data_IF_776949797636
#
_entry.id   IF_776949797636
#
_cell.length_a   1.000
_cell.length_b   1.000
_cell.length_c   1.000
_cell.angle_alpha   90.00
_cell.angle_beta   90.00
_cell.angle_gamma   90.00
#
_symmetry.space_group_name_H-M   'P 1'
#
loop_
_entity.id
_entity.type
_entity.pdbx_description
1 polymer ?
#
# COMPACT_ATOMS: atom_id res chain seq x y z
N UNK A 1 7.58 -6.74 -25.80
CA UNK A 1 7.66 -8.04 -26.15
C UNK A 1 8.61 -8.22 -24.56
N UNK A 2 7.58 -9.27 -23.81
CA UNK A 2 8.55 -10.06 -22.69
C UNK A 2 8.94 -11.37 -23.28
N UNK A 3 9.99 -11.07 -22.92
CA UNK A 3 11.18 -12.67 -23.52
C UNK A 3 10.24 -13.75 -22.55
N UNK A 4 9.71 -14.67 -23.16
CA UNK A 4 9.13 -16.02 -22.71
C UNK A 4 10.64 -17.18 -22.29
N UNK A 5 10.40 -17.01 -20.72
CA UNK A 5 11.80 -17.56 -20.43
C UNK A 5 11.45 -19.24 -20.11
N UNK A 6 12.68 -19.58 -20.45
CA UNK A 6 12.21 -20.97 -21.08
C UNK A 6 11.74 -22.26 -19.83
N UNK A 7 11.41 -23.39 -19.76
CA UNK A 7 10.50 -23.92 -19.25
C UNK A 7 10.80 -24.52 -17.63
N UNK A 8 12.62 -24.78 -18.23
CA UNK A 8 13.55 -24.97 -16.59
C UNK A 8 13.59 -23.86 -16.00
N UNK A 9 13.99 -22.62 -16.45
CA UNK A 9 14.20 -21.00 -15.89
C UNK A 9 12.54 -21.46 -15.31
N UNK A 10 11.81 -20.71 -15.61
CA UNK A 10 10.22 -21.13 -15.01
C UNK A 10 10.15 -21.84 -13.91
N UNK A 11 10.38 -23.28 -13.65
CA UNK A 11 10.54 -23.93 -13.01
C UNK A 11 11.04 -23.57 -11.39
N UNK A 12 12.90 -23.41 -11.55
CA UNK A 12 13.47 -22.86 -11.29
C UNK A 12 13.23 -21.64 -10.01
N UNK A 13 12.34 -20.75 -10.69
CA UNK A 13 12.30 -19.43 -10.70
C UNK A 13 10.72 -19.68 -9.49
N UNK A 14 10.03 -20.42 -10.09
CA UNK A 14 8.96 -21.00 -9.02
C UNK A 14 9.09 -21.74 -7.34
N UNK A 15 10.42 -22.94 -8.06
CA UNK A 15 10.87 -23.44 -6.78
C UNK A 15 11.41 -22.25 -5.85
N UNK A 16 12.41 -21.56 -6.60
CA UNK A 16 12.89 -20.07 -5.81
C UNK A 16 11.92 -19.74 -4.94
N UNK A 17 10.76 -18.64 -5.51
CA UNK A 17 10.05 -18.18 -5.19
C UNK A 17 9.27 -18.67 -3.73
N UNK A 18 8.93 -20.31 -4.09
CA UNK A 18 7.83 -20.79 -3.03
C UNK A 18 9.26 -21.50 -1.56
N UNK A 19 10.76 -21.82 -2.09
CA UNK A 19 11.42 -21.12 -0.93
C UNK A 19 12.19 -20.28 -0.17
N UNK A 20 11.44 -19.03 -0.55
CA UNK A 20 11.76 -17.83 -0.44
C UNK A 20 10.34 -17.48 0.24
N UNK A 21 9.28 -18.23 0.14
CA UNK A 21 8.34 -17.62 0.80
C UNK A 21 8.05 -18.65 2.57
N UNK A 22 8.42 -19.88 1.92
CA UNK A 22 8.74 -20.45 3.19
C UNK A 22 9.56 -20.02 4.71
N UNK A 23 10.88 -19.66 3.78
CA UNK A 23 12.30 -18.99 4.69
C UNK A 23 11.80 -17.61 5.45
N UNK A 24 11.82 -17.16 4.25
CA UNK A 24 10.70 -15.16 4.93
C UNK A 24 9.62 -15.61 6.21
N UNK A 25 8.89 -17.05 5.71
CA UNK A 25 7.44 -16.64 6.64
C UNK A 25 8.19 -17.11 8.17
N UNK A 26 9.04 -17.59 8.30
CA UNK A 26 9.50 -18.36 9.50
C UNK A 26 10.85 -17.16 9.94
N UNK A 27 12.01 -16.45 9.30
CA UNK A 27 12.72 -16.31 9.93
C UNK A 27 12.21 -14.24 10.19
N UNK A 28 11.05 -13.49 9.31
CA UNK A 28 10.52 -11.82 9.81
C UNK A 28 9.93 -12.00 10.70
N UNK A 29 9.12 -13.00 11.35
CA UNK A 29 8.04 -12.70 12.23
C UNK A 29 8.64 -12.42 13.83
N UNK A 30 10.14 -13.02 13.84
CA UNK A 30 10.15 -12.99 15.42
C UNK A 30 11.37 -11.40 15.63
N UNK A 31 11.49 -10.78 14.79
CA UNK A 31 11.96 -9.44 14.90
C UNK A 31 10.65 -8.30 14.54
N UNK A 32 10.21 -7.66 15.25
CA UNK A 32 9.54 -6.44 15.04
C UNK A 32 10.18 -5.54 13.92
N UNK A 33 9.46 -5.45 12.91
CA UNK A 33 10.12 -4.16 12.07
C UNK A 33 10.80 -3.07 12.50
N UNK A 34 11.81 -2.37 12.80
CA UNK A 34 11.95 -0.98 13.64
C UNK A 34 11.11 -0.66 13.02
N UNK A 35 10.19 0.44 13.19
CA UNK A 35 9.44 1.16 13.37
C UNK A 35 10.37 2.73 13.34
N UNK A 36 10.20 2.81 11.70
CA UNK A 36 11.02 4.28 11.35
C UNK A 36 10.54 5.44 11.29
N UNK A 37 11.01 6.33 12.77
CA UNK A 37 10.21 7.90 12.57
C UNK A 37 10.23 8.25 11.51
N UNK A 38 11.25 8.46 10.64
CA UNK A 38 11.79 9.40 9.15
C UNK A 38 10.06 8.80 8.28
N UNK A 39 9.79 7.31 7.78
CA UNK A 39 8.64 6.97 7.81
C UNK A 39 7.73 7.76 8.40
N UNK A 40 7.24 8.22 9.51
CA UNK A 40 6.19 8.42 10.06
C UNK A 40 6.10 9.85 9.67
N UNK A 41 7.58 11.03 9.47
CA UNK A 41 7.43 12.37 9.17
C UNK A 41 6.93 12.48 8.24
N UNK A 42 7.55 11.51 7.38
CA UNK A 42 7.13 11.34 5.55
C UNK A 42 5.09 11.28 5.30
N UNK A 43 4.98 10.34 6.09
CA UNK A 43 3.71 10.04 5.75
C UNK A 43 2.64 11.24 6.34
N UNK A 44 2.82 12.04 7.87
CA UNK A 44 2.31 13.39 7.92
C UNK A 44 2.75 14.47 7.19
N UNK A 45 3.82 14.86 6.66
CA UNK A 45 3.77 16.03 5.85
C UNK A 45 3.32 15.15 4.44
N UNK A 46 3.11 14.29 3.86
CA UNK A 46 2.40 13.68 2.66
C UNK A 46 0.75 14.05 3.04
N UNK A 47 0.33 13.50 3.77
CA UNK A 47 -0.97 13.77 4.57
C UNK A 47 -1.51 15.00 4.12
N UNK A 48 -0.86 15.72 4.87
CA UNK A 48 -1.20 17.31 5.10
C UNK A 48 -1.37 18.17 3.71
N UNK A 49 -0.31 17.39 2.39
CA UNK A 49 -0.39 18.25 1.33
C UNK A 49 -1.53 17.35 0.91
N UNK A 50 -2.47 16.47 1.11
CA UNK A 50 -3.31 15.91 0.57
C UNK A 50 -4.56 17.15 -0.17
N UNK A 51 -4.97 16.88 -1.34
CA UNK A 51 -6.07 17.93 -1.91
C UNK A 51 -7.15 17.55 -1.07
N UNK A 52 -7.72 18.53 -0.34
CA UNK A 52 -9.67 17.72 -0.02
C UNK A 52 -10.58 18.78 -0.12
N UNK A 53 -11.58 18.85 -0.86
CA UNK A 53 -12.27 19.33 -1.78
C UNK A 53 -13.26 20.36 -0.50
N UNK A 54 -13.84 19.22 0.71
CA UNK A 54 -14.88 19.32 1.62
C UNK A 54 -14.13 19.74 2.82
N UNK A 55 -15.08 20.27 3.25
CA UNK A 55 -14.56 20.81 4.81
C UNK A 55 -14.74 19.77 6.05
N UNK A 56 -15.65 18.77 5.39
CA UNK A 56 -15.57 18.19 6.58
C UNK A 56 -15.06 16.96 6.67
N UNK A 57 -14.24 16.35 5.54
CA UNK A 57 -13.30 15.36 5.25
C UNK A 57 -12.06 16.29 5.66
N UNK A 58 -11.90 17.51 5.77
CA UNK A 58 -10.23 17.91 6.16
C UNK A 58 -10.49 18.15 7.28
N UNK A 59 -11.70 18.36 8.35
CA UNK A 59 -11.66 18.05 10.03
C UNK A 59 -11.16 17.03 10.43
N UNK A 60 -12.28 16.08 9.42
CA UNK A 60 -11.96 14.56 9.38
C UNK A 60 -10.63 14.41 9.80
N UNK A 61 -9.95 14.17 8.15
CA UNK A 61 -8.08 13.98 8.03
C UNK A 61 -7.30 14.84 9.29
N UNK A 62 -7.89 16.06 9.71
CA UNK A 62 -7.26 16.90 10.39
C UNK A 62 -7.00 15.90 12.36
N UNK A 63 -8.18 15.44 12.25
CA UNK A 63 -8.74 14.61 13.51
C UNK A 63 -7.66 13.66 13.76
N UNK A 64 -7.72 13.01 12.40
CA UNK A 64 -7.04 11.20 12.18
C UNK A 64 -5.61 11.15 12.08
N UNK A 65 -5.01 12.20 11.51
CA UNK A 65 -3.89 12.66 11.05
C UNK A 65 -2.52 11.31 11.61
N UNK A 66 -2.57 11.44 13.02
CA UNK A 66 -1.62 10.70 13.35
C UNK A 66 -1.87 8.97 13.46
N UNK A 67 -2.96 8.99 13.32
CA UNK A 67 -3.70 7.38 13.03
C UNK A 67 -3.54 7.26 11.42
N UNK A 68 -3.36 7.92 10.87
CA UNK A 68 -3.31 7.83 9.18
C UNK A 68 -1.84 8.00 8.71
N UNK A 69 -1.11 8.53 9.43
CA UNK A 69 0.23 8.25 9.51
C UNK A 69 0.93 7.65 10.21
N UNK A 70 0.45 7.00 11.02
CA UNK A 70 1.14 5.55 12.02
C UNK A 70 0.81 4.71 10.89
N UNK A 71 -0.17 4.74 10.42
CA UNK A 71 -0.72 3.25 9.56
C UNK A 71 0.33 3.08 8.04
N UNK A 72 0.32 4.51 7.72
CA UNK A 72 0.93 4.39 6.48
C UNK A 72 2.79 4.03 6.63
N UNK A 73 3.67 4.28 8.04
CA UNK A 73 4.46 4.29 8.35
C UNK A 73 4.66 2.55 8.20
N UNK A 74 3.79 1.92 8.70
CA UNK A 74 3.76 0.65 9.66
C UNK A 74 3.39 -0.42 8.10
N UNK A 75 3.00 0.50 6.84
CA UNK A 75 2.26 -0.81 5.38
C UNK A 75 3.91 -1.08 5.17
N UNK A 76 4.01 -1.78 4.75
CA UNK A 76 5.19 -2.16 3.98
C UNK A 76 5.43 -2.15 2.47
N UNK A 77 7.03 -1.87 2.14
CA UNK A 77 6.72 -1.33 0.62
C UNK A 77 6.13 -2.52 -0.38
N UNK A 78 5.98 -2.10 -1.51
CA UNK A 78 5.46 -3.06 -2.37
C UNK A 78 6.03 -3.88 -2.69
N UNK A 79 5.58 -5.60 -2.61
CA UNK A 79 5.77 -6.38 -2.87
C UNK A 79 6.14 -6.74 -4.56
N UNK A 80 6.97 -7.88 -5.10
CA UNK A 80 6.45 -8.23 -6.28
C UNK A 80 5.65 -8.10 -7.10
N UNK A 81 4.30 -8.46 -6.94
CA UNK A 81 3.04 -8.22 -7.50
C UNK A 81 2.74 -6.40 -7.33
N UNK A 82 3.11 -5.89 -6.49
CA UNK A 82 2.78 -3.97 -6.47
C UNK A 82 1.41 -4.00 -6.25
N UNK A 83 0.83 -5.16 -5.88
CA UNK A 83 -1.20 -5.08 -5.84
C UNK A 83 -1.50 -4.94 -4.23
N UNK A 84 -2.33 -3.87 -3.97
CA UNK A 84 -3.02 -3.77 -2.62
C UNK A 84 -4.34 -3.86 -2.09
N UNK A 85 -5.04 -4.44 -1.71
CA UNK A 85 -6.66 -4.31 -1.05
C UNK A 85 -6.43 -3.53 0.38
N UNK A 86 -7.41 -2.61 -0.07
CA UNK A 86 -7.49 -1.55 1.45
C UNK A 86 -8.32 -1.97 1.70
N UNK A 87 -8.82 -2.88 3.11
CA UNK A 87 -9.91 -3.23 4.12
C UNK A 87 -10.44 -2.01 5.09
N UNK A 88 -11.88 -1.11 4.39
CA UNK A 88 -12.20 0.05 5.33
C UNK A 88 -11.36 0.83 4.65
N UNK A 89 -12.09 1.57 3.82
CA UNK A 89 -11.38 2.41 2.75
C UNK A 89 -11.55 3.43 3.18
N UNK A 90 -10.51 4.55 3.98
CA UNK A 90 -11.03 6.15 4.23
C UNK A 90 -10.80 6.57 3.11
N UNK A 91 -10.15 6.30 1.49
CA UNK A 91 -9.98 6.83 0.59
C UNK A 91 -8.48 7.78 0.77
N UNK A 92 -8.26 8.53 1.98
CA UNK A 92 -7.27 9.12 1.97
C UNK A 92 -5.65 8.73 2.41
N UNK A 93 -5.99 7.24 2.78
CA UNK A 93 -4.80 6.14 2.49
C UNK A 93 -4.27 5.96 1.32
N UNK A 94 -5.69 5.38 0.22
CA UNK A 94 -5.32 4.94 -0.87
C UNK A 94 -4.36 5.39 -1.98
N UNK A 95 -4.49 6.53 -2.23
CA UNK A 95 -3.73 6.98 -3.02
C UNK A 95 -2.09 7.69 -2.39
N UNK A 96 -1.74 7.08 -1.16
CA UNK A 96 -0.04 7.05 -0.63
C UNK A 96 0.81 5.71 -0.53
N UNK A 97 -0.12 5.12 -0.52
CA UNK A 97 -0.32 3.62 -0.89
C UNK A 97 1.04 3.33 -2.29
N UNK A 98 0.42 3.92 -3.43
CA UNK A 98 0.81 4.25 -4.41
C UNK A 98 1.95 5.07 -4.72
N UNK A 99 2.05 5.85 -4.01
CA UNK A 99 2.97 7.76 -4.07
C UNK A 99 3.94 7.62 -3.22
N UNK A 100 3.95 6.58 -1.76
CA UNK A 100 5.17 6.23 -0.67
C UNK A 100 5.57 5.08 -0.56
N UNK A 101 4.84 4.15 -0.91
CA UNK A 101 4.80 2.82 -0.68
C UNK A 101 5.45 2.06 -2.48
N UNK A 102 5.11 2.43 -3.48
CA UNK A 102 5.32 2.12 -4.42
C UNK A 102 4.31 1.18 -4.99
N UNK A 103 3.14 1.16 -4.86
CA UNK A 103 1.97 0.31 -5.07
C UNK A 103 1.84 0.75 -6.57
N UNK A 104 1.46 -0.24 -7.40
CA UNK A 104 1.00 -0.17 -8.94
C UNK A 104 -0.37 -0.43 -8.85
N UNK A 105 -0.77 -0.90 -8.40
CA UNK A 105 -2.32 -1.00 -8.11
C UNK A 105 -2.87 -0.95 -6.81
N UNK A 106 -3.94 -0.37 -6.38
CA UNK A 106 -4.74 -0.06 -5.07
C UNK A 106 -6.06 -0.29 -5.37
N UNK A 107 -6.79 -1.27 -4.91
CA UNK A 107 -7.77 -1.51 -4.87
C UNK A 107 -9.04 -1.14 -3.38
N UNK A 108 -9.56 -0.11 -3.42
CA UNK A 108 -10.61 -0.17 -2.01
C UNK A 108 -11.66 -1.28 -2.24
N UNK A 109 -11.93 -1.66 -1.04
CA UNK A 109 -12.90 -2.28 -0.51
C UNK A 109 -14.33 -1.45 -0.11
N UNK A 110 -15.24 -1.48 -0.32
CA UNK A 110 -16.57 -0.78 -0.49
C UNK A 110 -17.69 -1.26 -0.57
N UNK A 111 -18.41 -1.25 0.60
CA UNK A 111 -20.25 -1.39 0.00
C UNK A 111 -21.11 -1.06 -0.73
N UNK A 112 -20.44 -1.08 -2.00
CA UNK A 112 -21.78 -0.68 -3.06
C UNK A 112 -21.82 -2.02 -3.77
N UNK A 113 -22.57 -1.72 -4.82
CA UNK A 113 -23.40 -3.07 -5.75
C UNK A 113 -22.24 -3.85 -5.99
N UNK A 114 -23.06 -5.34 -6.21
CA UNK A 114 -22.05 -6.04 -6.53
C UNK A 114 -21.51 -5.67 -8.32
N UNK A 115 -20.40 -6.10 -8.62
CA UNK A 115 -19.62 -5.72 -10.06
C UNK A 115 -19.74 -4.16 -10.24
N UNK A 116 -19.83 -3.33 -9.31
CA UNK A 116 -19.93 -1.56 -9.20
C UNK A 116 -18.07 -1.34 -9.13
N UNK A 117 -17.65 -0.70 -9.59
CA UNK A 117 -16.25 -0.26 -9.55
C UNK A 117 -16.26 1.34 -9.77
N UNK A 118 -16.18 2.05 -8.75
CA UNK A 118 -15.63 3.58 -8.67
C UNK A 118 -13.99 4.22 -8.68
N UNK A 119 -14.05 4.37 -10.15
CA UNK A 119 -12.34 4.93 -9.84
C UNK A 119 -12.59 6.43 -9.64
N UNK A 120 -11.43 6.19 -8.66
CA UNK A 120 -10.94 7.45 -7.65
C UNK A 120 -9.78 8.20 -7.88
N UNK A 121 -9.28 9.15 -8.57
CA UNK A 121 -8.13 9.78 -8.73
C UNK A 121 -7.56 11.03 -8.01
N UNK A 122 -6.34 11.36 -7.61
CA UNK A 122 -5.58 12.08 -6.70
C UNK A 122 -5.10 12.56 -7.22
N UNK A 123 -5.35 14.06 -7.89
CA UNK A 123 -3.96 15.02 -8.24
C UNK A 123 -3.31 15.72 -7.36
N UNK A 124 -1.94 15.12 -7.23
CA UNK A 124 -1.09 15.79 -5.94
C UNK A 124 -0.41 17.05 -6.83
N UNK A 125 -0.53 18.19 -6.23
CA UNK A 125 0.48 19.25 -6.31
C UNK A 125 1.67 19.11 -6.38
#
# INVERSE_FOLDING_TARGET
>A
MVARLPLHLRMIHHLLQRLNYHFSSTADYTSEPPFHEEALRQAEEALRQLPVADNHTKAYLAKHLPRLARTLALVPPAGGAGRALELGCYMQITPFLQRLRGYTEVRGAYYGPIEATDPKTVEFS
#
